data_IF_676154561642
#
_entry.id   IF_676154561642
#
_cell.length_a   1.000
_cell.length_b   1.000
_cell.length_c   1.000
_cell.angle_alpha   90.00
_cell.angle_beta   90.00
_cell.angle_gamma   90.00
#
_symmetry.space_group_name_H-M   'P 1'
#
loop_
_entity.id
_entity.type
_entity.pdbx_description
1 polymer ?
#
# COMPACT_ATOMS: atom_id res chain seq x y z
N UNK A 1 8.07 -78.68 54.72
CA UNK A 1 8.17 -79.05 53.37
C UNK A 1 6.93 -78.88 52.52
N UNK A 2 7.48 -77.67 51.72
CA UNK A 2 6.39 -77.28 50.50
C UNK A 2 7.24 -76.95 49.38
N UNK A 3 6.76 -77.12 48.20
CA UNK A 3 6.01 -76.38 47.30
C UNK A 3 7.04 -74.92 46.60
N UNK A 4 6.59 -75.28 45.50
CA UNK A 4 6.45 -75.81 44.06
C UNK A 4 7.21 -75.33 42.85
N UNK A 5 7.09 -75.75 41.68
CA UNK A 5 7.33 -75.37 40.41
C UNK A 5 6.73 -73.73 39.87
N UNK A 6 7.52 -73.25 39.10
CA UNK A 6 7.69 -72.01 37.93
C UNK A 6 6.74 -72.01 37.63
N UNK A 7 5.84 -70.92 37.55
CA UNK A 7 5.70 -70.25 36.05
C UNK A 7 5.73 -68.77 35.86
N UNK A 8 5.38 -68.33 34.92
CA UNK A 8 6.51 -66.82 34.40
C UNK A 8 4.66 -65.63 34.15
N UNK A 9 5.31 -64.78 34.34
CA UNK A 9 4.24 -63.85 34.26
C UNK A 9 4.86 -62.47 34.35
N UNK A 10 4.51 -61.71 33.20
CA UNK A 10 4.69 -60.62 32.92
C UNK A 10 4.35 -59.44 33.38
N UNK A 11 5.45 -58.43 34.11
CA UNK A 11 4.40 -57.08 34.98
C UNK A 11 4.88 -55.91 34.18
N UNK A 12 3.68 -55.27 33.55
CA UNK A 12 3.95 -53.71 33.24
C UNK A 12 4.53 -52.70 34.48
N UNK A 13 5.36 -51.97 33.56
CA UNK A 13 6.15 -50.95 34.75
C UNK A 13 5.43 -49.34 34.65
N UNK A 14 4.29 -49.25 35.42
CA UNK A 14 4.05 -47.72 35.77
C UNK A 14 4.76 -47.11 36.55
N UNK A 15 5.49 -46.27 36.52
CA UNK A 15 5.79 -45.95 38.24
C UNK A 15 5.58 -44.12 37.63
N UNK A 16 4.99 -43.51 38.80
CA UNK A 16 5.13 -41.88 38.82
C UNK A 16 5.70 -41.46 40.28
N UNK A 17 5.83 -39.83 40.09
CA UNK A 17 6.52 -39.14 41.46
C UNK A 17 7.71 -39.70 41.78
N UNK A 18 8.80 -38.76 41.67
CA UNK A 18 9.20 -37.39 42.47
C UNK A 18 10.00 -38.02 43.64
N UNK A 19 11.20 -36.81 44.28
CA UNK A 19 11.94 -35.73 43.53
C UNK A 19 13.51 -35.80 43.90
N UNK A 20 14.12 -34.79 43.09
CA UNK A 20 15.18 -34.27 43.20
C UNK A 20 16.63 -32.95 42.64
N UNK A 21 16.21 -31.75 42.97
CA UNK A 21 17.14 -30.70 41.75
C UNK A 21 18.03 -31.43 41.21
N UNK A 22 18.23 -30.33 40.78
CA UNK A 22 19.51 -30.09 39.63
C UNK A 22 18.95 -28.93 38.33
N UNK A 23 19.81 -27.73 38.42
CA UNK A 23 20.27 -26.86 37.48
C UNK A 23 18.54 -26.01 37.07
N UNK A 24 18.49 -24.78 37.17
CA UNK A 24 18.06 -23.48 36.38
C UNK A 24 18.34 -24.09 35.62
N UNK A 25 18.19 -24.12 34.78
CA UNK A 25 18.34 -23.95 33.09
C UNK A 25 17.15 -23.09 32.80
N UNK A 26 17.54 -21.78 32.46
CA UNK A 26 16.80 -21.11 31.55
C UNK A 26 15.65 -21.27 30.23
N UNK A 27 14.73 -21.75 30.69
CA UNK A 27 13.47 -21.88 29.22
C UNK A 27 13.71 -20.53 28.61
N UNK A 28 14.25 -20.77 27.15
CA UNK A 28 13.98 -19.57 26.94
C UNK A 28 13.06 -19.72 26.07
N UNK A 29 11.98 -19.08 26.60
CA UNK A 29 10.47 -19.52 26.08
C UNK A 29 10.38 -19.14 24.30
N UNK A 30 10.33 -20.20 23.29
CA UNK A 30 10.40 -19.67 22.31
C UNK A 30 9.48 -19.39 21.62
N UNK A 31 9.03 -18.44 21.18
CA UNK A 31 8.22 -17.92 20.40
C UNK A 31 7.66 -18.33 19.09
N UNK A 32 6.36 -19.12 19.72
CA UNK A 32 5.79 -19.85 18.06
C UNK A 32 5.79 -18.56 16.73
N UNK A 33 5.88 -19.46 15.68
CA UNK A 33 5.54 -18.16 14.27
C UNK A 33 4.62 -17.68 14.55
N UNK A 34 3.60 -18.59 14.89
CA UNK A 34 1.75 -17.81 15.03
C UNK A 34 1.27 -16.97 16.03
N UNK A 35 2.57 -16.71 17.44
CA UNK A 35 1.95 -15.51 18.44
C UNK A 35 2.93 -14.65 18.33
N UNK A 36 3.97 -14.45 16.72
CA UNK A 36 4.38 -13.80 16.86
C UNK A 36 3.84 -12.51 16.23
N UNK A 37 4.42 -10.95 15.81
CA UNK A 37 3.73 -10.08 15.11
C UNK A 37 3.99 -10.04 13.55
N UNK A 38 2.88 -9.35 13.15
CA UNK A 38 2.55 -9.82 11.96
C UNK A 38 1.97 -8.46 11.37
N UNK A 39 2.49 -7.41 10.77
CA UNK A 39 1.68 -6.43 10.17
C UNK A 39 1.99 -6.94 7.81
N UNK A 40 0.51 -6.31 7.69
CA UNK A 40 0.14 -6.53 6.43
C UNK A 40 0.40 -5.25 5.97
N UNK A 41 0.60 -4.63 4.73
CA UNK A 41 1.52 -3.26 4.59
C UNK A 41 0.96 -3.31 2.94
N UNK A 42 0.25 -1.67 2.76
CA UNK A 42 0.24 -1.25 1.31
C UNK A 42 -0.87 -2.12 0.88
N UNK A 43 -0.96 -3.35 0.48
CA UNK A 43 -2.17 -3.98 -0.06
C UNK A 43 -2.91 -4.96 0.56
N UNK A 44 -3.83 -4.32 1.45
CA UNK A 44 -4.42 -4.94 2.50
C UNK A 44 -5.22 -6.58 2.62
N UNK A 45 -5.73 -6.95 3.29
CA UNK A 45 -6.18 -8.70 3.07
C UNK A 45 -7.75 -7.95 2.58
N UNK A 46 -8.12 -8.43 1.45
CA UNK A 46 -9.60 -8.34 0.82
C UNK A 46 -10.16 -8.86 -0.23
N UNK A 47 -11.22 -9.63 -0.59
CA UNK A 47 -12.23 -10.07 -1.59
C UNK A 47 -11.59 -8.96 -2.57
N UNK A 48 -10.94 -9.37 -3.52
CA UNK A 48 -10.39 -8.80 -4.84
C UNK A 48 -11.87 -8.38 -6.00
N UNK A 49 -13.12 -8.92 -5.27
CA UNK A 49 -14.04 -9.03 -6.50
C UNK A 49 -15.21 -7.98 -5.64
N UNK A 50 -15.45 -7.72 -4.11
CA UNK A 50 -16.10 -6.77 -3.58
C UNK A 50 -15.36 -5.76 -2.74
N UNK A 51 -14.31 -6.42 -2.37
CA UNK A 51 -13.62 -5.54 -1.69
C UNK A 51 -13.24 -5.38 -0.03
N UNK A 52 -14.13 -6.33 0.17
CA UNK A 52 -14.35 -6.83 1.69
C UNK A 52 -13.30 -6.92 2.67
N UNK A 53 -13.05 -6.56 3.84
CA UNK A 53 -11.72 -7.26 4.32
C UNK A 53 -11.96 -8.05 4.76
N UNK A 54 -10.93 -8.70 4.66
CA UNK A 54 -10.26 -10.39 5.35
C UNK A 54 -10.24 -10.33 6.62
N UNK A 55 -11.20 -9.85 7.70
CA UNK A 55 -11.47 -10.30 8.79
C UNK A 55 -10.60 -11.78 9.61
N UNK A 56 -10.63 -12.60 8.89
CA UNK A 56 -10.29 -14.05 9.42
C UNK A 56 -8.59 -13.95 9.39
N UNK A 57 -8.22 -13.44 8.14
CA UNK A 57 -6.78 -12.71 7.86
C UNK A 57 -6.31 -11.88 8.97
N UNK A 58 -7.35 -10.63 9.20
CA UNK A 58 -6.84 -9.64 10.48
C UNK A 58 -6.94 -9.78 12.08
N UNK A 59 -7.65 -11.03 12.32
CA UNK A 59 -7.76 -11.72 13.16
C UNK A 59 -7.10 -12.96 13.27
N UNK A 60 -6.14 -12.98 12.61
CA UNK A 60 -5.05 -14.21 12.80
C UNK A 60 -3.94 -14.78 14.30
N UNK A 61 -4.21 -13.17 14.68
CA UNK A 61 -3.62 -12.92 16.20
C UNK A 61 -3.99 -11.81 16.71
N UNK A 62 -3.74 -11.05 17.78
CA UNK A 62 -3.65 -10.11 18.50
C UNK A 62 -3.08 -9.25 18.34
N UNK A 63 -2.17 -9.73 17.94
CA UNK A 63 -0.34 -8.47 17.59
C UNK A 63 -0.69 -8.78 15.54
N UNK A 64 -1.97 -8.45 15.13
CA UNK A 64 -1.79 -8.86 13.11
C UNK A 64 -2.71 -7.50 13.29
N UNK A 65 -1.89 -6.47 12.58
CA UNK A 65 -2.50 -5.38 12.23
C UNK A 65 -2.17 -4.92 10.77
N UNK A 66 -2.58 -4.26 10.13
CA UNK A 66 -2.77 -3.43 8.43
C UNK A 66 -2.36 -2.22 8.53
N UNK A 67 -1.13 -1.61 7.86
CA UNK A 67 -0.69 -0.44 7.63
C UNK A 67 -1.17 -0.04 6.76
N UNK A 68 -1.69 1.30 5.79
CA UNK A 68 -1.33 2.18 4.31
C UNK A 68 -1.96 3.15 5.03
N UNK A 69 -2.94 3.84 3.86
CA UNK A 69 -3.35 5.00 3.94
C UNK A 69 -4.96 4.87 3.82
N UNK A 70 -5.74 6.39 3.65
CA UNK A 70 -7.43 6.31 3.53
C UNK A 70 -7.41 6.38 2.13
N UNK A 71 -7.49 5.18 1.41
CA UNK A 71 -7.69 5.10 0.14
C UNK A 71 -8.85 5.88 -0.42
N UNK A 72 -9.91 5.63 0.91
CA UNK A 72 -11.17 6.75 -0.26
C UNK A 72 -11.32 8.03 0.11
N UNK A 73 -11.09 8.57 1.19
CA UNK A 73 -10.42 10.00 1.04
C UNK A 73 -9.31 10.07 0.12
N UNK A 74 -8.53 9.61 -0.45
CA UNK A 74 -7.16 9.62 -1.17
C UNK A 74 -7.82 9.88 -2.53
N UNK A 75 -9.16 8.97 -2.76
CA UNK A 75 -9.78 9.22 -3.95
C UNK A 75 -10.46 10.57 -4.38
N UNK A 76 -11.17 11.07 -3.13
CA UNK A 76 -11.71 12.37 -3.22
C UNK A 76 -10.50 13.95 -2.76
N UNK A 77 -9.53 13.19 -2.05
CA UNK A 77 -8.40 14.65 -2.44
C UNK A 77 -8.19 14.44 -3.79
N UNK A 78 -7.74 13.15 -4.93
CA UNK A 78 -7.40 13.44 -5.96
C UNK A 78 -8.59 13.97 -7.41
N UNK A 79 -10.06 13.64 -6.72
CA UNK A 79 -10.86 14.31 -7.61
C UNK A 79 -10.86 15.70 -7.52
N UNK A 80 -10.91 16.15 -6.25
CA UNK A 80 -10.90 17.58 -5.57
C UNK A 80 -9.90 18.63 -6.45
N UNK A 81 -8.97 17.87 -6.50
CA UNK A 81 -7.50 18.56 -6.92
C UNK A 81 -7.84 18.69 -8.18
N UNK A 82 -8.31 18.23 -9.23
CA UNK A 82 -9.01 18.22 -10.71
C UNK A 82 -9.71 18.88 -10.66
N UNK A 83 -10.81 19.20 -9.88
CA UNK A 83 -12.15 19.62 -9.82
C UNK A 83 -11.25 21.35 -9.75
N UNK A 84 -10.36 21.95 -8.86
CA UNK A 84 -9.64 23.01 -8.50
C UNK A 84 -9.04 23.23 -9.59
N UNK A 85 -8.04 22.41 -10.20
CA UNK A 85 -7.77 22.95 -11.45
C UNK A 85 -8.57 23.74 -12.37
N UNK A 86 -9.74 22.76 -12.98
CA UNK A 86 -10.44 23.09 -14.06
C UNK A 86 -11.78 24.18 -13.31
N UNK A 87 -11.66 24.69 -12.16
CA UNK A 87 -12.32 25.32 -11.82
C UNK A 87 -11.13 27.08 -11.81
N UNK A 88 -9.79 26.71 -12.07
CA UNK A 88 -9.02 27.54 -12.57
C UNK A 88 -8.39 28.03 -13.71
N UNK A 89 -9.28 27.22 -14.82
CA UNK A 89 -8.81 26.70 -16.02
C UNK A 89 -9.31 27.78 -16.93
N UNK A 90 -8.96 28.01 -18.05
CA UNK A 90 -9.61 28.98 -19.17
C UNK A 90 -10.27 27.84 -19.99
N UNK A 91 -11.34 27.93 -20.41
CA UNK A 91 -12.34 27.41 -20.86
C UNK A 91 -11.98 26.76 -22.42
N UNK A 92 -11.50 27.93 -22.82
CA UNK A 92 -11.38 27.85 -24.63
C UNK A 92 -10.22 27.60 -24.71
N UNK A 93 -9.44 27.85 -23.93
CA UNK A 93 -7.79 26.76 -23.51
C UNK A 93 -8.25 25.69 -23.68
N UNK A 94 -8.87 24.88 -22.67
CA UNK A 94 -8.90 23.17 -21.86
C UNK A 94 -9.39 22.30 -23.15
N UNK A 95 -10.98 23.01 -23.65
CA UNK A 95 -11.67 22.53 -24.26
C UNK A 95 -10.79 22.75 -25.78
N UNK A 96 -10.11 21.73 -26.05
CA UNK A 96 -9.07 21.62 -27.37
C UNK A 96 -9.70 21.67 -28.66
N UNK A 97 -10.94 20.84 -28.83
CA UNK A 97 -11.65 20.89 -30.02
C UNK A 97 -12.70 21.81 -30.13
N UNK A 98 -13.55 22.71 -29.19
CA UNK A 98 -14.67 23.65 -28.99
C UNK A 98 -15.71 22.96 -29.60
N UNK A 99 -16.09 21.79 -28.98
CA UNK A 99 -17.24 21.25 -28.73
C UNK A 99 -18.02 21.46 -27.47
N UNK A 100 -17.23 22.14 -27.06
CA UNK A 100 -18.03 22.03 -25.66
C UNK A 100 -18.55 21.42 -24.20
N UNK A 101 -17.90 20.15 -24.22
CA UNK A 101 -17.36 18.96 -23.48
C UNK A 101 -15.98 18.89 -23.25
N UNK A 102 -15.46 18.64 -21.75
CA UNK A 102 -14.24 18.11 -20.92
C UNK A 102 -13.90 16.85 -21.21
N UNK A 103 -13.44 16.34 -22.27
CA UNK A 103 -13.06 15.21 -22.60
C UNK A 103 -11.78 14.65 -21.65
N UNK A 104 -11.77 13.17 -21.11
CA UNK A 104 -11.28 12.78 -20.51
C UNK A 104 -10.58 11.50 -20.62
N UNK A 105 -9.54 10.56 -20.54
CA UNK A 105 -8.86 9.58 -20.54
C UNK A 105 -8.55 8.66 -19.22
N UNK A 106 -8.71 7.34 -18.27
CA UNK A 106 -8.64 7.17 -17.58
C UNK A 106 -7.44 6.23 -17.64
N UNK A 107 -6.19 6.08 -16.79
CA UNK A 107 -5.76 5.04 -16.72
C UNK A 107 -5.81 4.27 -15.02
N UNK A 108 -6.29 3.19 -15.71
CA UNK A 108 -6.84 1.94 -14.29
C UNK A 108 -5.97 1.19 -13.78
N UNK A 109 -5.62 0.84 -12.36
CA UNK A 109 -4.58 -0.09 -11.94
C UNK A 109 -5.13 -1.38 -11.97
N UNK A 110 -4.78 -2.22 -11.03
CA UNK A 110 -5.31 -3.59 -10.39
C UNK A 110 -6.56 -3.15 -10.31
N UNK A 111 -7.31 -3.86 -11.15
CA UNK A 111 -9.09 -3.46 -10.72
C UNK A 111 -9.44 -4.42 -9.72
N UNK A 112 -8.70 -5.29 -9.34
CA UNK A 112 -9.12 -6.12 -7.95
C UNK A 112 -8.41 -5.42 -6.73
N UNK A 113 -7.78 -4.13 -6.65
CA UNK A 113 -6.89 -3.71 -5.25
C UNK A 113 -7.69 -2.21 -5.45
N UNK A 114 -7.93 -2.60 -3.76
CA UNK A 114 -8.63 -1.35 -3.20
C UNK A 114 -8.72 -0.48 -3.66
N UNK A 115 -7.36 0.25 -3.84
CA UNK A 115 -6.77 1.62 -4.03
C UNK A 115 -7.47 2.46 -5.25
N UNK A 116 -6.99 1.31 -6.54
CA UNK A 116 -7.25 1.34 -7.55
C UNK A 116 -9.16 1.80 -7.73
N UNK A 117 -9.94 1.18 -7.08
CA UNK A 117 -11.12 1.63 -7.20
C UNK A 117 -11.75 2.51 -6.35
N UNK A 118 -10.96 2.79 -5.26
CA UNK A 118 -11.42 4.25 -4.59
C UNK A 118 -10.90 5.35 -5.21
N UNK A 119 -9.43 5.57 -5.86
CA UNK A 119 -9.48 6.34 -7.20
C UNK A 119 -9.97 6.26 -7.93
N UNK A 120 -10.62 5.72 -8.59
CA UNK A 120 -11.27 5.58 -10.10
C UNK A 120 -13.00 6.29 -9.62
N UNK A 121 -13.08 5.72 -8.67
CA UNK A 121 -14.57 6.58 -8.04
C UNK A 121 -14.64 7.92 -7.59
N UNK A 122 -13.48 8.05 -6.73
CA UNK A 122 -13.46 9.56 -6.27
C UNK A 122 -13.04 10.32 -7.67
N UNK A 123 -12.32 10.10 -8.62
CA UNK A 123 -12.39 10.82 -9.68
C UNK A 123 -13.69 10.95 -10.83
N UNK A 124 -14.26 10.01 -10.74
CA UNK A 124 -15.33 9.56 -11.39
C UNK A 124 -16.71 10.03 -10.86
N UNK A 125 -16.49 10.65 -9.08
CA UNK A 125 -17.50 11.01 -8.58
C UNK A 125 -17.03 12.60 -8.35
N UNK A 126 -16.21 13.12 -8.55
CA UNK A 126 -15.89 14.39 -8.59
C UNK A 126 -16.53 15.25 -10.10
N UNK A 127 -15.70 14.59 -10.97
CA UNK A 127 -16.08 14.55 -12.09
C UNK A 127 -17.96 14.98 -12.63
N UNK A 128 -18.82 14.09 -12.24
CA UNK A 128 -20.40 13.68 -12.01
C UNK A 128 -20.31 12.22 -13.01
N UNK A 129 -19.27 11.78 -13.62
CA UNK A 129 -18.85 10.72 -14.35
C UNK A 129 -19.83 9.23 -14.14
N UNK A 130 -19.86 9.15 -12.65
CA UNK A 130 -20.00 7.77 -12.06
C UNK A 130 -21.14 7.34 -12.27
N UNK A 131 -21.17 6.22 -12.72
CA UNK A 131 -21.97 5.54 -13.22
C UNK A 131 -22.44 4.18 -12.19
N UNK A 132 -22.03 4.08 -11.09
CA UNK A 132 -22.12 2.90 -10.05
C UNK A 132 -21.03 2.11 -10.22
N UNK A 133 -19.76 1.74 -11.45
CA UNK A 133 -19.13 0.98 -11.26
C UNK A 133 -17.35 1.65 -11.17
N UNK A 134 -16.79 1.06 -11.03
CA UNK A 134 -15.04 1.46 -10.87
C UNK A 134 -14.12 0.57 -12.29
N UNK A 135 -15.35 -0.38 -12.86
CA UNK A 135 -15.07 -0.70 -14.26
C UNK A 135 -14.47 0.44 -15.57
N UNK A 136 -13.33 -0.36 -16.41
CA UNK A 136 -13.05 0.28 -17.20
C UNK A 136 -14.20 0.19 -18.29
N UNK A 137 -14.01 1.44 -18.72
CA UNK A 137 -15.43 1.95 -19.74
C UNK A 137 -17.22 2.31 -19.10
N UNK A 138 -17.29 1.84 -17.40
CA UNK A 138 -18.45 1.93 -16.68
C UNK A 138 -18.50 3.49 -16.29
N UNK A 139 -19.01 4.51 -17.35
CA UNK A 139 -19.52 5.90 -16.86
C UNK A 139 -20.57 6.66 -17.18
N UNK A 140 -20.68 7.83 -17.09
CA UNK A 140 -21.53 8.45 -17.74
C UNK A 140 -21.35 9.63 -17.81
N UNK A 141 -22.43 10.47 -18.79
CA UNK A 141 -22.14 12.25 -18.98
C UNK A 141 -22.16 12.54 -17.82
N UNK A 142 -21.07 13.17 -17.00
CA UNK A 142 -20.98 14.42 -16.14
C UNK A 142 -20.64 15.65 -16.40
N UNK A 143 -20.40 16.84 -15.08
CA UNK A 143 -19.90 18.16 -15.39
C UNK A 143 -19.53 18.88 -14.47
N UNK A 144 -18.63 19.56 -14.77
CA UNK A 144 -17.91 20.23 -13.81
C UNK A 144 -18.11 21.94 -13.95
N UNK A 145 -17.44 22.42 -12.84
CA UNK A 145 -17.32 24.45 -13.94
C UNK A 145 -15.62 24.11 -13.83
N UNK A 146 -15.88 24.81 -15.05
CA UNK A 146 -14.52 25.18 -15.37
C UNK A 146 -14.29 26.97 -15.85
N UNK A 147 -13.32 27.44 -15.19
CA UNK A 147 -13.29 29.22 -15.26
C UNK A 147 -14.46 29.66 -15.03
N UNK A 148 -15.33 29.52 -14.15
CA UNK A 148 -16.96 29.82 -13.97
C UNK A 148 -18.00 29.24 -14.79
N UNK A 149 -17.60 28.25 -15.61
CA UNK A 149 -18.63 28.14 -16.82
C UNK A 149 -18.64 26.27 -16.66
N UNK A 150 -20.48 26.42 -16.20
CA UNK A 150 -20.09 24.65 -16.09
C UNK A 150 -20.45 23.96 -17.56
N UNK A 151 -19.59 22.95 -17.69
CA UNK A 151 -19.65 22.41 -18.95
C UNK A 151 -19.51 20.65 -18.83
N UNK A 152 -20.37 20.15 -19.69
CA UNK A 152 -20.24 18.66 -19.52
C UNK A 152 -18.88 18.21 -19.33
N UNK A 153 -18.37 16.99 -18.66
CA UNK A 153 -17.44 16.15 -18.95
C UNK A 153 -17.68 14.55 -19.54
N UNK A 154 -16.72 14.15 -20.33
CA UNK A 154 -16.93 13.17 -20.64
C UNK A 154 -15.12 11.58 -20.44
N UNK A 155 -15.76 10.86 -19.91
CA UNK A 155 -14.71 9.87 -20.17
C UNK A 155 -15.25 9.01 -21.22
N UNK A 156 -13.77 9.46 -21.86
CA UNK A 156 -13.55 8.64 -23.65
C UNK A 156 -13.21 7.36 -23.45
N UNK A 157 -12.39 7.23 -23.03
CA UNK A 157 -11.55 5.30 -22.76
C UNK A 157 -11.06 5.53 -21.47
N UNK A 158 -11.47 4.48 -20.66
CA UNK A 158 -10.73 4.08 -19.48
C UNK A 158 -10.15 2.58 -19.59
N UNK A 159 -8.81 2.31 -19.26
CA UNK A 159 -7.90 0.80 -19.35
C UNK A 159 -7.53 0.29 -18.09
N UNK A 160 -7.86 -0.58 -18.02
CA UNK A 160 -6.98 -1.28 -17.02
C UNK A 160 -5.35 -1.32 -17.36
N UNK A 161 -4.55 -0.77 -17.13
CA UNK A 161 -2.87 -0.63 -17.59
C UNK A 161 -2.37 -2.33 -17.23
N UNK A 162 -2.31 -3.21 -17.87
CA UNK A 162 -2.12 -4.65 -17.84
C UNK A 162 -0.73 -4.88 -18.61
N UNK A 163 0.17 -5.51 -18.33
CA UNK A 163 1.43 -5.85 -19.06
C UNK A 163 1.02 -6.72 -20.12
N UNK A 164 1.52 -7.33 -21.11
CA UNK A 164 1.27 -8.75 -21.31
C UNK A 164 1.97 -10.34 -21.18
N UNK A 165 2.69 -9.92 -19.94
CA UNK A 165 2.66 -10.68 -18.29
C UNK A 165 1.74 -10.62 -17.46
N UNK A 166 1.17 -10.28 -17.64
CA UNK A 166 -0.34 -9.69 -16.76
C UNK A 166 0.17 -8.93 -15.76
N UNK A 167 1.25 -8.14 -15.63
CA UNK A 167 1.85 -6.93 -14.77
C UNK A 167 0.65 -6.06 -14.36
N UNK A 168 -0.13 -5.57 -13.50
CA UNK A 168 -0.62 -4.62 -13.37
C UNK A 168 -0.07 -3.26 -13.00
N UNK A 169 -0.38 -1.77 -13.05
CA UNK A 169 -0.21 -0.64 -12.50
C UNK A 169 1.26 -0.44 -14.21
N UNK A 170 0.91 -1.02 -15.07
CA UNK A 170 2.15 -1.07 -16.23
C UNK A 170 2.40 0.31 -16.75
N UNK A 171 3.78 0.89 -16.66
CA UNK A 171 4.07 2.09 -17.41
C UNK A 171 4.07 2.30 -18.40
N UNK A 172 4.49 0.88 -19.76
CA UNK A 172 4.44 0.71 -20.73
C UNK A 172 2.98 0.31 -21.54
N UNK A 173 2.46 -0.22 -20.70
CA UNK A 173 0.58 -0.59 -21.40
C UNK A 173 -0.07 1.07 -21.16
N UNK A 174 0.63 1.83 -19.87
CA UNK A 174 0.10 3.07 -20.32
C UNK A 174 0.85 4.19 -21.36
N UNK A 175 2.06 3.79 -22.11
CA UNK A 175 2.55 4.18 -22.95
C UNK A 175 1.75 4.12 -23.99
N UNK A 176 1.79 2.99 -24.41
CA UNK A 176 0.63 2.42 -25.68
C UNK A 176 -0.67 2.63 -25.76
N UNK A 177 -1.49 2.76 -24.39
CA UNK A 177 -3.11 3.38 -24.61
C UNK A 177 -2.76 4.61 -24.57
N UNK A 178 -1.91 5.51 -24.09
CA UNK A 178 -1.43 7.08 -24.52
C UNK A 178 -1.47 6.82 -25.79
N UNK A 179 -0.07 6.30 -26.48
CA UNK A 179 -0.40 7.16 -27.88
C UNK A 179 -1.48 6.49 -29.19
N UNK A 180 -1.77 5.11 -28.70
CA UNK A 180 -3.31 4.88 -29.80
C UNK A 180 -4.49 6.08 -29.19
N UNK A 181 -5.21 6.56 -28.03
CA UNK A 181 -5.58 7.43 -27.59
C UNK A 181 -5.48 8.76 -28.52
N UNK A 182 -3.86 8.85 -28.40
CA UNK A 182 -3.82 10.53 -29.42
C UNK A 182 -3.87 10.23 -30.48
N UNK A 183 -3.72 9.21 -31.02
CA UNK A 183 -4.22 9.01 -32.52
C UNK A 183 -6.08 8.26 -32.78
N UNK A 184 -6.65 8.21 -32.20
CA UNK A 184 -7.85 7.72 -32.52
C UNK A 184 -8.63 9.18 -31.80
N UNK A 185 -8.48 9.80 -31.05
CA UNK A 185 -9.27 10.86 -30.05
C UNK A 185 -9.31 12.01 -30.37
N UNK A 186 -7.36 12.60 -30.57
CA UNK A 186 -6.85 13.70 -31.13
C UNK A 186 -6.94 15.03 -29.95
N UNK A 187 -7.68 15.68 -30.66
CA UNK A 187 -8.06 17.12 -29.83
C UNK A 187 -9.24 16.86 -29.07
N UNK A 188 -9.78 15.59 -28.99
CA UNK A 188 -11.42 15.38 -28.14
C UNK A 188 -9.97 15.17 -26.17
N UNK A 189 -9.40 15.11 -26.18
CA UNK A 189 -8.61 14.71 -25.30
C UNK A 189 -7.83 15.67 -24.17
N UNK A 190 -9.05 16.37 -23.76
CA UNK A 190 -8.83 17.85 -22.87
C UNK A 190 -8.05 17.74 -21.35
N UNK A 191 -8.03 16.17 -20.92
CA UNK A 191 -7.10 15.07 -19.70
C UNK A 191 -6.78 13.92 -19.96
N UNK A 192 -6.04 14.23 -19.05
CA UNK A 192 -5.31 12.30 -18.78
C UNK A 192 -5.15 12.44 -17.37
N UNK A 193 -5.91 11.59 -16.44
CA UNK A 193 -5.99 11.01 -15.54
C UNK A 193 -5.21 9.81 -15.15
N UNK A 194 -4.65 9.44 -13.87
CA UNK A 194 -4.62 8.07 -13.54
C UNK A 194 -4.58 7.90 -12.72
N UNK A 195 -4.63 6.40 -11.85
CA UNK A 195 -4.90 6.16 -11.04
C UNK A 195 -3.34 5.93 -9.91
N UNK A 196 -2.23 5.95 -10.88
CA UNK A 196 -1.14 6.40 -9.78
C UNK A 196 0.08 7.13 -11.07
N UNK A 197 1.01 7.48 -10.26
CA UNK A 197 2.36 8.33 -11.17
C UNK A 197 3.31 7.36 -11.86
N UNK A 198 3.15 6.09 -11.89
CA UNK A 198 4.02 5.04 -13.30
C UNK A 198 3.46 4.75 -13.94
N UNK A 199 1.83 5.21 -13.93
CA UNK A 199 1.13 4.91 -15.63
C UNK A 199 1.06 6.82 -16.17
N UNK A 200 0.85 7.44 -14.95
CA UNK A 200 0.61 9.05 -15.69
C UNK A 200 1.96 9.43 -16.25
N UNK A 201 3.34 8.71 -15.82
CA UNK A 201 5.00 9.12 -16.34
C UNK A 201 4.90 8.45 -17.61
N UNK A 202 4.41 6.80 -17.37
CA UNK A 202 4.05 6.13 -18.78
C UNK A 202 3.24 6.73 -19.61
N UNK A 203 2.45 7.74 -19.86
CA UNK A 203 1.70 8.11 -20.64
C UNK A 203 2.40 9.18 -21.07
N UNK A 204 3.29 9.95 -20.22
CA UNK A 204 4.01 10.91 -20.59
C UNK A 204 5.34 10.93 -21.45
N UNK A 205 5.82 9.22 -21.62
CA UNK A 205 6.91 8.85 -22.70
C UNK A 205 6.50 8.35 -23.88
N UNK A 206 5.20 9.02 -24.41
CA UNK A 206 4.05 8.34 -25.71
C UNK A 206 4.78 9.35 -26.63
N UNK A 207 5.30 9.48 -27.75
CA UNK A 207 6.04 9.97 -28.66
C UNK A 207 4.98 11.03 -29.24
N UNK A 208 4.14 10.86 -29.38
CA UNK A 208 2.72 11.51 -29.73
C UNK A 208 1.91 11.89 -28.64
N UNK A 209 2.19 12.22 -27.58
CA UNK A 209 1.52 12.64 -26.17
C UNK A 209 1.14 14.47 -26.47
N UNK A 210 -0.17 14.57 -26.36
CA UNK A 210 -1.08 15.99 -27.02
C UNK A 210 -0.42 17.00 -25.88
N UNK A 211 0.41 18.21 -27.05
CA UNK A 211 1.18 19.24 -26.11
C UNK A 211 0.03 20.00 -25.92
N UNK A 212 0.63 20.02 -24.33
CA UNK A 212 -0.66 21.01 -23.41
C UNK A 212 -1.13 20.53 -22.40
N UNK A 213 -1.37 18.89 -23.35
CA UNK A 213 -3.01 18.31 -22.42
C UNK A 213 -2.75 18.10 -20.67
N UNK A 214 -3.45 18.40 -19.96
CA UNK A 214 -2.89 18.51 -18.47
C UNK A 214 -2.64 17.07 -18.12
N UNK A 215 -2.13 16.34 -17.11
CA UNK A 215 -2.04 15.08 -16.90
C UNK A 215 -2.47 14.93 -14.95
N UNK A 216 -2.76 14.06 -14.58
CA UNK A 216 -3.38 13.59 -12.96
C UNK A 216 -2.42 12.48 -12.73
N UNK A 217 -1.32 12.21 -11.58
CA UNK A 217 -1.14 11.22 -11.26
C UNK A 217 -1.53 10.76 -9.94
N UNK A 218 -0.78 10.07 -9.11
CA UNK A 218 -1.08 9.63 -7.80
C UNK A 218 0.01 9.00 -7.24
N UNK A 219 0.72 9.21 -6.05
CA UNK A 219 1.69 8.63 -5.06
C UNK A 219 2.71 9.36 -4.81
N UNK A 220 2.87 10.33 -5.54
CA UNK A 220 3.77 11.86 -5.06
C UNK A 220 5.49 10.73 -5.18
N UNK A 221 5.71 9.89 -6.15
CA UNK A 221 6.92 9.37 -6.92
C UNK A 221 7.84 10.96 -7.18
N UNK A 222 9.18 9.99 -6.77
CA UNK A 222 10.15 11.22 -6.61
C UNK A 222 10.19 11.92 -8.70
N UNK A 223 10.13 11.17 -9.30
CA UNK A 223 10.08 11.09 -10.75
C UNK A 223 8.90 12.40 -11.43
N UNK A 224 7.66 11.72 -10.38
CA UNK A 224 6.21 12.70 -10.52
C UNK A 224 6.39 14.26 -10.09
N UNK A 225 7.27 14.45 -8.83
CA UNK A 225 7.45 15.65 -8.39
C UNK A 225 8.86 16.26 -9.01
N UNK A 226 9.15 16.02 -9.76
CA UNK A 226 10.41 16.73 -10.54
C UNK A 226 9.07 16.98 -11.83
N UNK A 227 8.51 15.99 -12.15
CA UNK A 227 7.54 16.84 -13.47
C UNK A 227 6.64 17.52 -13.14
N UNK A 228 5.85 17.54 -12.14
CA UNK A 228 5.73 18.64 -11.34
C UNK A 228 6.45 19.92 -11.73
N UNK A 229 7.26 20.10 -11.08
CA UNK A 229 7.63 21.03 -11.01
C UNK A 229 8.63 22.05 -12.33
N UNK A 230 8.71 20.55 -13.28
CA UNK A 230 9.21 20.95 -14.63
C UNK A 230 7.52 21.22 -15.60
N UNK A 231 6.69 21.22 -15.15
CA UNK A 231 5.05 21.72 -15.37
C UNK A 231 5.28 20.86 -16.57
N UNK A 232 5.30 19.15 -16.61
CA UNK A 232 5.29 18.21 -17.11
C UNK A 232 4.10 17.02 -16.36
N UNK A 233 4.19 17.16 -15.38
CA UNK A 233 2.35 16.39 -14.33
C UNK A 233 1.61 17.51 -14.10
N UNK A 234 0.85 17.63 -13.70
CA UNK A 234 -0.12 18.75 -13.52
C UNK A 234 -0.38 18.84 -12.13
N UNK A 235 -0.79 17.36 -11.66
CA UNK A 235 -0.61 17.30 -10.24
C UNK A 235 -0.40 15.27 -9.76
N UNK A 236 -0.21 15.17 -8.51
CA UNK A 236 -0.61 13.85 -7.93
C UNK A 236 -0.70 13.95 -6.34
N UNK A 237 -0.81 13.08 -5.90
CA UNK A 237 -1.37 12.82 -4.58
C UNK A 237 -0.16 12.07 -3.52
N UNK A 238 0.58 12.85 -2.36
CA UNK A 238 0.95 11.92 -1.54
C UNK A 238 -0.13 11.62 -1.02
N UNK A 239 0.57 10.12 -0.83
CA UNK A 239 -0.11 9.19 0.67
C UNK A 239 1.12 8.90 1.70
N UNK A 240 1.84 10.08 1.86
CA UNK A 240 2.60 10.02 2.60
C UNK A 240 3.91 8.47 3.02
N UNK A 241 4.02 7.98 2.23
CA UNK A 241 5.18 6.83 1.88
C UNK A 241 5.74 6.61 3.30
N UNK A 242 6.53 7.69 3.55
CA UNK A 242 7.34 7.80 4.79
C UNK A 242 6.88 7.22 6.10
N UNK A 243 5.73 8.03 6.36
CA UNK A 243 4.90 7.72 7.19
C UNK A 243 4.03 6.36 7.55
N UNK A 244 3.87 6.15 6.33
CA UNK A 244 3.60 4.22 5.82
C UNK A 244 4.52 3.41 6.09
N UNK A 245 5.67 3.46 5.86
CA UNK A 245 6.91 2.91 6.50
C UNK A 245 7.45 3.00 7.75
N UNK A 246 7.00 3.65 8.37
CA UNK A 246 7.37 4.41 9.73
C UNK A 246 6.08 3.33 10.75
N UNK A 247 5.08 3.83 10.42
CA UNK A 247 4.32 2.82 11.18
C UNK A 247 3.95 1.37 10.71
N UNK A 248 4.29 0.90 9.76
CA UNK A 248 4.93 -0.27 9.89
C UNK A 248 5.75 -0.97 10.27
N UNK A 249 6.92 -0.10 11.07
CA UNK A 249 8.48 -0.28 11.58
C UNK A 249 7.92 -0.16 13.29
N UNK A 250 6.94 0.84 13.76
CA UNK A 250 6.51 0.94 14.77
C UNK A 250 5.90 0.37 15.27
N UNK A 251 4.37 -0.43 14.26
CA UNK A 251 3.72 -1.35 14.82
C UNK A 251 4.30 -2.56 15.52
N UNK A 252 5.28 -3.07 14.89
CA UNK A 252 6.23 -4.36 15.30
C UNK A 252 7.14 -3.63 16.31
N UNK A 253 7.89 -2.92 16.07
CA UNK A 253 8.81 -2.35 17.37
C UNK A 253 7.66 -2.29 18.71
N UNK A 254 6.26 -1.70 18.93
CA UNK A 254 5.53 -1.14 19.61
C UNK A 254 5.20 -3.09 20.57
N UNK A 255 4.70 -3.17 19.67
CA UNK A 255 4.99 -5.27 19.63
C UNK A 255 5.51 -5.93 20.63
N UNK A 256 6.90 -5.96 19.78
CA UNK A 256 8.07 -6.57 19.88
C UNK A 256 8.88 -6.00 21.59
N UNK A 257 8.64 -4.91 22.18
CA UNK A 257 8.81 -4.12 22.96
C UNK A 257 7.03 -4.70 24.06
N UNK A 258 6.94 -5.58 23.42
CA UNK A 258 5.96 -6.28 24.73
C UNK A 258 4.74 -5.17 25.07
N UNK A 259 4.13 -3.87 24.08
CA UNK A 259 3.03 -3.02 24.17
C UNK A 259 2.05 -3.76 23.02
N UNK A 260 0.64 -3.56 24.10
CA UNK A 260 -0.40 -4.29 24.13
C UNK A 260 -1.95 -2.89 23.77
N UNK A 261 -2.96 -3.62 23.71
CA UNK A 261 -4.04 -2.76 23.37
C UNK A 261 -3.58 -1.14 22.59
N UNK A 262 -4.10 -0.50 23.45
CA UNK A 262 -3.85 1.23 22.63
C UNK A 262 -2.71 1.70 22.42
N UNK A 263 -1.59 1.10 23.44
CA UNK A 263 -0.26 1.73 23.24
C UNK A 263 0.29 0.89 21.92
N UNK A 264 -0.10 -0.30 21.21
CA UNK A 264 0.48 -0.10 20.19
C UNK A 264 0.40 0.43 18.84
N UNK A 265 -0.90 1.31 18.77
CA UNK A 265 -0.93 2.70 17.44
C UNK A 265 -1.46 3.73 18.12
N UNK A 266 -0.63 4.55 19.78
CA UNK A 266 -0.77 5.79 20.11
C UNK A 266 1.27 5.85 20.41
N UNK A 267 1.82 5.05 20.83
CA UNK A 267 3.02 5.10 21.22
C UNK A 267 3.89 5.14 19.87
N UNK A 268 4.54 6.27 19.65
CA UNK A 268 5.35 6.22 18.00
C UNK A 268 4.41 7.19 17.17
N UNK A 269 3.21 7.36 17.76
CA UNK A 269 2.29 8.02 16.62
C UNK A 269 1.25 9.12 16.81
N UNK A 270 0.59 9.33 18.16
CA UNK A 270 0.06 10.27 18.86
C UNK A 270 0.62 10.99 19.81
N UNK A 271 1.34 10.25 20.65
CA UNK A 271 2.26 10.45 21.85
C UNK A 271 3.81 9.82 21.61
N UNK A 272 4.72 10.05 21.74
CA UNK A 272 6.36 9.76 21.72
C UNK A 272 6.30 7.87 22.26
N UNK A 273 7.29 7.74 21.51
CA UNK A 273 7.24 6.11 22.55
C UNK A 273 8.42 5.85 23.91
N UNK A 274 8.80 4.98 24.12
CA UNK A 274 9.89 5.00 25.19
C UNK A 274 11.18 5.57 24.48
N UNK A 275 11.56 5.50 23.38
CA UNK A 275 12.53 6.10 22.69
C UNK A 275 12.51 7.19 22.45
N UNK A 276 11.44 8.03 22.74
CA UNK A 276 11.21 9.05 22.21
C UNK A 276 11.13 9.75 20.95
N UNK A 277 10.42 8.55 19.59
CA UNK A 277 10.41 8.57 18.92
C UNK A 277 8.61 8.99 18.33
N UNK A 278 8.84 9.67 17.67
CA UNK A 278 6.93 10.46 17.26
C UNK A 278 7.11 10.46 15.40
N UNK A 279 6.27 9.72 14.77
CA UNK A 279 5.75 10.00 13.34
C UNK A 279 5.13 11.54 13.36
N UNK A 280 5.25 12.41 12.52
CA UNK A 280 5.49 13.56 12.67
C UNK A 280 3.68 13.61 11.59
N UNK A 281 3.90 12.92 10.76
CA UNK A 281 2.53 13.14 9.89
C UNK A 281 1.44 12.02 10.16
N UNK A 282 0.42 12.56 10.03
CA UNK A 282 -1.27 12.14 10.75
C UNK A 282 -0.97 10.55 10.30
N UNK A 283 -1.39 9.61 11.05
CA UNK A 283 -1.71 8.31 10.92
C UNK A 283 -2.53 7.92 11.69
N UNK A 284 -3.82 7.53 11.55
CA UNK A 284 -5.07 7.13 11.92
C UNK A 284 -5.69 5.76 12.30
N UNK A 285 -5.36 5.03 13.59
CA UNK A 285 -6.25 3.92 13.74
C UNK A 285 -7.82 4.29 13.65
N UNK A 286 -7.88 2.83 12.84
CA UNK A 286 -9.21 2.10 12.37
C UNK A 286 -9.39 0.66 12.83
N UNK A 287 -10.38 0.90 14.51
CA UNK A 287 -10.64 -0.52 14.95
C UNK A 287 -11.54 -1.75 14.66
N UNK A 288 -12.15 -1.12 13.43
CA UNK A 288 -12.99 -2.30 12.65
C UNK A 288 -12.12 -3.15 11.62
N UNK A 289 -11.00 -2.62 11.15
CA UNK A 289 -10.43 -3.37 10.19
C UNK A 289 -8.75 -3.54 11.02
N UNK A 290 -8.39 -3.25 12.08
CA UNK A 290 -7.26 -3.31 12.77
C UNK A 290 -5.60 -2.11 12.02
N UNK A 291 -6.45 -1.19 11.20
CA UNK A 291 -6.05 -0.13 10.15
C UNK A 291 -5.22 1.18 10.86
N UNK A 292 -3.83 1.00 10.48
CA UNK A 292 -3.32 2.61 10.84
C UNK A 292 -2.65 3.30 9.02
N UNK A 293 -3.54 4.24 9.32
CA UNK A 293 -3.87 4.86 7.45
C UNK A 293 -3.27 6.10 7.80
N UNK A 294 -2.00 6.58 7.20
CA UNK A 294 -1.90 7.72 6.88
C UNK A 294 -2.70 8.77 5.95
N UNK A 295 -2.38 9.98 5.99
CA UNK A 295 -3.18 10.98 5.73
C UNK A 295 -2.90 11.07 4.27
N UNK A 296 -3.76 11.92 3.21
CA UNK A 296 -3.12 12.40 1.41
C UNK A 296 -3.35 13.44 2.26
N UNK A 297 -1.95 14.49 1.11
CA UNK A 297 -2.35 15.30 0.47
C UNK A 297 -1.89 15.38 -0.95
N UNK A 298 -3.14 16.65 -1.71
CA UNK A 298 -2.56 16.68 -3.29
C UNK A 298 -1.52 17.70 -3.24
N UNK A 299 -0.75 17.05 -4.15
CA UNK A 299 0.45 17.63 -4.65
C UNK A 299 0.26 18.39 -6.05
N UNK A 300 1.05 20.07 -6.39
CA UNK A 300 0.59 20.98 -7.18
C UNK A 300 2.05 21.49 -7.38
N UNK A 301 2.28 22.28 -8.54
CA UNK A 301 3.71 23.28 -8.68
C UNK A 301 3.18 24.50 -7.29
N UNK A 302 1.76 24.47 -6.60
CA UNK A 302 1.77 25.31 -5.61
C UNK A 302 2.44 24.52 -4.28
N UNK A 303 2.73 23.28 -3.78
CA UNK A 303 3.41 22.79 -2.75
C UNK A 303 4.68 21.93 -3.05
N UNK A 304 4.89 21.35 -4.24
CA UNK A 304 6.11 20.21 -4.80
C UNK A 304 7.00 20.43 -3.97
N UNK A 305 7.84 22.12 -3.70
CA UNK A 305 9.01 21.96 -2.92
C UNK A 305 8.92 21.79 -2.17
N UNK A 306 8.35 21.15 -1.04
CA UNK A 306 7.61 20.29 0.20
C UNK A 306 8.67 19.18 0.09
N UNK A 307 8.15 18.81 -0.87
CA UNK A 307 8.69 16.94 -0.85
C UNK A 307 9.69 16.84 -1.88
N UNK A 308 10.15 17.49 -2.96
CA UNK A 308 11.42 18.11 -3.81
C UNK A 308 12.78 17.42 -3.05
N UNK A 309 12.94 17.88 -1.60
CA UNK A 309 13.96 17.86 -0.89
C UNK A 309 14.52 16.59 -0.20
N UNK A 310 13.72 15.66 -0.56
CA UNK A 310 13.68 13.94 -0.02
C UNK A 310 14.21 13.49 1.30
N UNK A 311 13.84 14.87 2.30
CA UNK A 311 13.91 15.23 3.37
C UNK A 311 12.66 14.15 4.04
N UNK A 312 13.45 13.08 5.09
CA UNK A 312 13.25 12.14 6.28
C UNK A 312 12.32 12.83 7.34
N UNK A 313 11.60 12.11 8.22
CA UNK A 313 10.80 12.77 9.21
C UNK A 313 11.84 12.83 10.89
N UNK A 314 12.16 13.71 10.80
CA UNK A 314 13.12 14.18 12.17
C UNK A 314 12.47 13.92 13.73
N UNK A 315 11.40 13.41 13.29
CA UNK A 315 10.52 12.80 14.85
C UNK A 315 10.91 11.38 14.83
N UNK A 316 11.99 10.93 13.75
CA UNK A 316 12.35 9.13 14.26
C UNK A 316 13.88 9.16 14.07
N UNK A 317 14.73 8.96 15.50
CA UNK A 317 15.91 9.17 15.60
C UNK A 317 15.82 7.71 16.05
N UNK A 318 17.47 7.69 16.10
CA UNK A 318 18.37 6.40 16.69
C UNK A 318 17.94 5.98 17.96
N UNK A 319 17.14 5.36 18.69
CA UNK A 319 16.53 4.44 19.60
C UNK A 319 17.89 3.92 20.13
N UNK A 320 17.82 3.40 21.56
CA UNK A 320 18.68 2.51 22.35
C UNK A 320 17.73 0.78 22.21
N UNK A 321 17.06 0.94 21.32
CA UNK A 321 16.06 -0.29 21.26
C UNK A 321 17.10 -1.82 21.04
N UNK A 322 16.82 -2.98 21.37
CA UNK A 322 17.22 -4.00 21.37
C UNK A 322 16.95 -4.23 19.71
N UNK A 323 18.03 -4.91 19.17
CA UNK A 323 17.99 -5.05 17.56
C UNK A 323 16.96 -6.09 17.69
N UNK A 324 16.45 -6.67 16.60
CA UNK A 324 14.63 -7.89 16.41
C UNK A 324 15.28 -7.64 14.68
N UNK A 325 15.04 -9.26 14.13
CA UNK A 325 15.09 -9.52 13.26
C UNK A 325 13.73 -9.55 12.50
N UNK A 326 13.93 -8.65 11.75
CA UNK A 326 11.93 -9.18 10.48
C UNK A 326 12.25 -8.94 8.90
N UNK A 327 11.36 -10.33 8.51
CA UNK A 327 11.10 -10.36 7.42
C UNK A 327 10.11 -9.77 6.35
N UNK A 328 10.22 -8.96 5.64
CA UNK A 328 9.32 -8.20 4.76
C UNK A 328 9.55 -8.35 3.65
N UNK A 329 7.65 -9.07 2.74
CA UNK A 329 7.96 -8.69 1.45
C UNK A 329 7.36 -8.13 0.75
N UNK A 330 7.49 -8.10 -0.45
CA UNK A 330 7.01 -6.80 -1.61
C UNK A 330 6.78 -7.36 -2.64
N UNK A 331 5.12 -7.56 -3.25
CA UNK A 331 4.27 -8.16 -3.82
C UNK A 331 5.18 -8.02 -5.32
N UNK A 332 5.71 -6.75 -5.99
CA UNK A 332 6.39 -6.55 -7.52
C UNK A 332 7.39 -5.85 -6.77
N UNK A 333 8.58 -6.32 -7.54
CA UNK A 333 10.00 -5.72 -7.55
C UNK A 333 10.16 -4.78 -8.57
N UNK A 334 9.17 -4.98 -9.50
CA UNK A 334 8.79 -3.72 -10.30
C UNK A 334 8.00 -2.66 -10.71
N UNK A 335 7.54 -2.60 -9.19
CA UNK A 335 6.59 -1.14 -8.64
C UNK A 335 7.44 -0.08 -8.42
N UNK A 336 6.79 0.91 -8.97
CA UNK A 336 7.52 1.85 -8.74
C UNK A 336 7.15 2.78 -7.76
N UNK A 337 5.98 2.85 -7.04
CA UNK A 337 5.73 3.45 -5.60
C UNK A 337 6.80 2.96 -4.47
N UNK A 338 6.79 1.70 -4.57
CA UNK A 338 7.44 0.37 -3.87
C UNK A 338 8.73 0.52 -3.50
N UNK A 339 9.48 0.87 -4.94
CA UNK A 339 10.74 0.66 -5.13
C UNK A 339 11.41 1.77 -4.75
N UNK A 340 10.88 2.88 -5.10
CA UNK A 340 11.46 4.79 -5.45
C UNK A 340 10.83 5.62 -3.93
N UNK A 341 9.81 5.15 -3.23
CA UNK A 341 9.62 5.57 -1.69
C UNK A 341 9.70 4.84 -0.66
N UNK A 342 8.82 3.61 -0.92
CA UNK A 342 8.61 2.82 0.44
C UNK A 342 9.60 2.23 0.96
N UNK A 343 10.86 1.20 0.10
CA UNK A 343 11.63 0.44 0.70
C UNK A 343 13.01 1.33 0.30
N UNK A 344 13.22 2.85 0.32
CA UNK A 344 14.26 3.31 0.41
C UNK A 344 14.00 4.46 2.13
N UNK A 345 12.22 4.28 2.37
CA UNK A 345 11.73 5.08 3.33
C UNK A 345 11.96 3.55 4.71
N UNK A 346 11.63 2.25 4.40
CA UNK A 346 11.74 0.98 5.26
C UNK A 346 13.69 1.16 5.78
N UNK A 347 14.54 1.17 4.47
CA UNK A 347 15.92 0.91 4.93
C UNK A 347 16.39 2.15 5.14
N UNK A 348 15.69 3.34 5.54
CA UNK A 348 16.31 4.44 6.40
C UNK A 348 15.91 4.73 7.76
N UNK A 349 14.56 3.87 8.25
CA UNK A 349 13.87 4.20 9.33
C UNK A 349 14.42 2.98 10.14
N UNK A 350 13.97 1.76 9.46
CA UNK A 350 14.09 0.16 10.66
C UNK A 350 15.87 0.41 11.07
N UNK A 351 16.82 0.60 10.72
CA UNK A 351 18.25 0.63 11.65
C UNK A 351 18.29 1.83 12.66
N UNK A 352 17.52 3.25 12.45
CA UNK A 352 17.04 3.88 13.87
C UNK A 352 16.29 3.27 14.97
N UNK A 353 15.35 2.55 14.54
CA UNK A 353 14.18 1.62 15.68
C UNK A 353 14.99 0.49 15.79
N UNK A 354 16.25 -0.03 16.07
CA UNK A 354 16.81 -1.31 16.12
C UNK A 354 15.97 -2.63 15.47
N UNK A 355 15.69 -2.04 14.35
CA UNK A 355 15.19 -3.20 13.15
C UNK A 355 16.23 -3.57 12.05
N UNK A 356 16.76 -5.01 12.20
CA UNK A 356 17.53 -5.68 10.80
C UNK A 356 16.17 -5.82 9.98
N UNK A 357 16.17 -5.14 8.98
CA UNK A 357 15.33 -5.48 8.00
C UNK A 357 15.96 -6.68 6.47
N UNK A 358 15.09 -8.05 6.97
CA UNK A 358 15.65 -8.66 5.62
C UNK A 358 13.85 -8.46 4.33
N UNK A 359 14.47 -8.16 3.66
CA UNK A 359 13.24 -7.94 2.20
C UNK A 359 13.19 -8.76 1.17
N UNK A 360 12.19 -9.66 1.18
CA UNK A 360 12.37 -10.54 -0.18
C UNK A 360 11.17 -9.88 -0.98
N UNK A 361 11.25 -9.89 -2.32
CA UNK A 361 10.29 -9.40 -3.45
C UNK A 361 10.26 -10.43 -4.44
N UNK A 362 9.00 -10.41 -4.86
CA UNK A 362 8.14 -10.75 -5.71
C UNK A 362 7.98 -10.20 -7.52
N UNK A 363 7.15 -10.79 -8.23
CA UNK A 363 7.05 -10.41 -9.74
C UNK A 363 5.48 -10.16 -9.76
N UNK A 364 5.05 -9.79 -8.66
CA UNK A 364 3.80 -8.97 -8.90
C UNK A 364 2.77 -9.64 -9.72
N UNK A 365 3.01 -10.82 -10.43
CA UNK A 365 1.71 -11.74 -10.77
C UNK A 365 1.43 -13.14 -9.90
N UNK A 366 2.43 -14.09 -9.67
CA UNK A 366 2.55 -15.18 -8.82
C UNK A 366 2.58 -14.88 -7.31
N UNK A 367 1.57 -15.36 -6.41
CA UNK A 367 1.94 -15.09 -4.99
C UNK A 367 3.46 -16.09 -4.33
N UNK A 368 3.29 -17.49 -5.15
CA UNK A 368 4.26 -18.26 -5.52
C UNK A 368 5.81 -17.34 -5.30
N UNK A 369 5.95 -16.34 -6.09
CA UNK A 369 7.47 -15.52 -6.12
C UNK A 369 7.56 -14.76 -4.65
N UNK A 370 6.77 -14.44 -4.15
CA UNK A 370 6.64 -14.31 -2.63
C UNK A 370 6.88 -15.22 -1.54
N UNK A 371 5.83 -16.03 -2.08
CA UNK A 371 5.70 -16.77 -0.59
C UNK A 371 6.93 -17.93 -0.82
N UNK A 372 7.55 -18.27 -2.06
CA UNK A 372 8.78 -19.35 -2.16
C UNK A 372 9.88 -18.20 -1.29
N UNK A 373 10.04 -17.42 -1.55
CA UNK A 373 11.18 -16.80 -0.83
C UNK A 373 10.45 -16.32 1.00
N UNK A 374 9.33 -16.16 1.35
CA UNK A 374 8.83 -16.25 2.29
C UNK A 374 8.98 -17.66 3.23
N UNK A 375 10.92 -17.88 3.86
CA UNK A 375 10.84 -19.01 4.47
C UNK A 375 11.82 -18.53 5.65
N UNK A 376 12.32 -19.85 6.21
CA UNK A 376 13.17 -19.78 7.18
C UNK A 376 12.34 -19.07 8.57
N UNK A 377 11.52 -18.98 8.74
CA UNK A 377 10.29 -18.37 9.36
C UNK A 377 10.80 -18.44 11.22
N UNK A 378 11.50 -18.80 11.81
CA UNK A 378 11.91 -19.37 12.80
C UNK A 378 13.14 -18.59 13.20
N UNK A 379 13.40 -17.61 12.06
CA UNK A 379 14.77 -16.98 12.28
C UNK A 379 14.64 -14.98 12.50
N UNK A 380 13.52 -15.45 12.19
CA UNK A 380 12.49 -13.92 12.43
C UNK A 380 11.55 -13.49 13.56
N UNK A 381 11.78 -12.71 14.16
CA UNK A 381 11.33 -12.06 15.57
C UNK A 381 9.44 -11.74 14.96
N UNK A 382 9.34 -10.89 13.97
CA UNK A 382 8.21 -10.59 13.11
C UNK A 382 8.35 -10.89 11.63
N UNK A 383 7.08 -10.08 10.99
CA UNK A 383 6.71 -10.26 9.85
C UNK A 383 5.94 -9.07 9.50
N UNK A 384 6.24 -8.68 8.01
CA UNK A 384 5.78 -7.44 7.26
C UNK A 384 5.44 -8.56 5.83
N UNK A 385 4.16 -8.32 5.70
CA UNK A 385 3.46 -8.75 4.09
C UNK A 385 2.74 -8.10 3.60
N UNK A 386 3.49 -7.57 2.16
CA UNK A 386 2.76 -7.13 0.73
C UNK A 386 2.43 -8.10 -0.11
N UNK A 387 1.02 -8.44 -0.05
CA UNK A 387 0.77 -9.90 -0.91
C UNK A 387 0.53 -9.28 -2.54
N UNK A 388 0.82 -10.66 -3.09
CA UNK A 388 0.36 -10.33 -4.35
C UNK A 388 -1.19 -10.20 -4.94
N UNK A 389 -1.70 -11.06 -4.41
CA UNK A 389 -3.73 -11.31 -4.38
C UNK A 389 -4.04 -10.83 -2.74
N UNK A 390 -4.90 -9.82 -3.04
CA UNK A 390 -5.31 -9.30 -1.58
C UNK A 390 -6.45 -10.38 -0.85
N UNK A 391 -6.68 -11.79 -1.25
CA UNK A 391 -7.00 -13.04 -0.58
C UNK A 391 -5.95 -14.08 -0.54
N UNK A 392 -4.91 -13.86 -0.61
CA UNK A 392 -3.67 -14.75 -0.47
C UNK A 392 -3.54 -14.49 1.18
N UNK A 393 -3.69 -13.79 2.17
CA UNK A 393 -3.45 -13.96 3.48
C UNK A 393 -3.39 -15.35 4.54
N UNK A 394 -4.75 -16.06 4.45
CA UNK A 394 -4.67 -17.31 4.65
C UNK A 394 -2.96 -18.26 4.22
N UNK A 395 -2.53 -17.92 2.57
CA UNK A 395 -1.34 -18.75 2.36
C UNK A 395 0.09 -18.47 3.26
N UNK A 396 0.12 -17.41 3.50
CA UNK A 396 0.89 -16.61 4.72
C UNK A 396 0.91 -17.12 6.16
N UNK A 397 -0.59 -16.92 6.67
CA UNK A 397 -0.62 -17.38 7.72
C UNK A 397 -0.37 -19.05 8.25
N UNK A 398 -1.18 -19.48 7.08
CA UNK A 398 -0.41 -21.30 6.99
C UNK A 398 0.95 -21.40 7.26
N UNK A 399 1.94 -21.14 6.48
CA UNK A 399 3.38 -21.23 6.48
C UNK A 399 3.63 -20.76 8.35
N UNK A 400 2.69 -19.82 9.15
CA UNK A 400 3.52 -19.06 10.42
C UNK A 400 2.57 -20.27 11.42
N UNK A 401 1.51 -21.06 10.91
CA UNK A 401 1.29 -21.80 12.15
C UNK A 401 2.07 -22.68 13.13
N UNK A 402 3.44 -22.82 13.14
CA UNK A 402 4.34 -23.83 13.53
C UNK A 402 5.28 -23.34 14.25
#
# INVERSE_FOLDING_TARGET
MKKALTLMLIALVAVTSVFAQGGAEGTSDVVLNRDKPLVFFNRQPSDPVTGEIDMETMNWNDSTYYVGFDAVGGGVVQGQMIVDFLASADPAALDRNGDGVIGYVLCIGDVGHNDSRARTQGIREALGTWAGSTDPGVSQQGSANVGGTTMPVAELDSRAMTGTDGSTWNANAATDAMGNWANQLGDQIDMVISNNDGMAMGCLQASNYPTGVPIFGYDANADALEAIAQGRLTGTVSQNADAQAEATLQTLRNLLDGLTGADVYTKGFTEPDQWGNQISAEVNYVAESKALLAANEAVTIANVDKLLSGARDEGIKQSEAPVVDVLLTIYNSADNFLSSNYLPALNYYAPLMGINLTVVQGDGQNESSCLDRFTNLGSFDAYAINMVKTNSGPDYTSRLQY
#
